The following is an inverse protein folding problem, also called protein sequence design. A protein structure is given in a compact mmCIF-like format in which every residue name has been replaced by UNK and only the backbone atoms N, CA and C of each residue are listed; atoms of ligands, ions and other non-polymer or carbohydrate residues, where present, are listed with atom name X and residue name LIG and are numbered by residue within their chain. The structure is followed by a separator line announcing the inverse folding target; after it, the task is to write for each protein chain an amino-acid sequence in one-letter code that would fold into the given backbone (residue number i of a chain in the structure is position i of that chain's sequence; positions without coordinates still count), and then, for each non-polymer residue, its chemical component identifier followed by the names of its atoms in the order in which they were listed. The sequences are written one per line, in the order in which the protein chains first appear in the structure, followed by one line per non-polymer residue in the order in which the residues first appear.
data_IF_360761752944
#
_entry.id   IF_360761752944
#
_cell.length_a   1.000
_cell.length_b   1.000
_cell.length_c   1.000
_cell.angle_alpha   90.00
_cell.angle_beta   90.00
_cell.angle_gamma   90.00
#
_symmetry.space_group_name_H-M   'P 1'
#
loop_
_entity.id
_entity.type
_entity.pdbx_description
1 polymer ?
#
# COMPACT_ATOMS: atom_id res chain seq x y z
N UNK A 1 10.90 11.45 36.56
CA UNK A 1 11.13 12.45 35.36
C UNK A 1 12.20 11.81 34.50
N UNK A 2 13.59 11.33 35.21
CA UNK A 2 14.72 11.10 34.39
C UNK A 2 14.47 9.34 33.58
N UNK A 3 13.49 8.52 34.00
CA UNK A 3 13.53 7.71 32.58
C UNK A 3 13.12 7.82 31.36
N UNK A 4 11.67 8.70 32.00
CA UNK A 4 10.66 8.64 30.22
C UNK A 4 11.58 9.53 29.45
N UNK A 5 12.53 10.65 29.87
CA UNK A 5 13.56 11.55 28.72
C UNK A 5 14.57 10.45 28.49
N UNK A 6 15.14 9.02 28.87
CA UNK A 6 15.90 8.45 28.50
C UNK A 6 15.37 7.55 27.28
N UNK A 7 13.84 6.79 27.66
CA UNK A 7 12.98 6.53 26.29
C UNK A 7 12.81 7.32 25.04
N UNK A 8 12.82 8.66 25.25
CA UNK A 8 12.40 9.95 24.12
C UNK A 8 14.03 9.70 23.03
N UNK A 9 14.92 9.80 24.35
CA UNK A 9 15.87 9.93 23.28
C UNK A 9 16.78 8.86 22.31
N UNK A 10 16.59 7.66 23.32
CA UNK A 10 15.82 6.43 22.35
C UNK A 10 15.48 6.44 21.54
N UNK A 11 14.49 6.77 21.49
CA UNK A 11 13.52 6.86 20.33
C UNK A 11 13.84 7.64 18.95
N UNK A 12 13.91 8.86 19.55
CA UNK A 12 14.62 9.95 18.19
C UNK A 12 16.35 9.28 17.89
N UNK A 13 17.12 8.69 18.92
CA UNK A 13 18.19 7.72 18.18
C UNK A 13 18.31 6.88 17.08
N UNK A 14 17.03 5.84 17.57
CA UNK A 14 16.31 5.14 16.22
C UNK A 14 16.11 5.42 15.19
N UNK A 15 14.73 6.66 15.76
CA UNK A 15 14.22 7.03 14.30
C UNK A 15 15.47 7.62 12.99
N UNK A 16 16.39 8.54 13.92
CA UNK A 16 17.19 9.14 13.19
C UNK A 16 18.39 8.10 12.71
N UNK A 17 19.06 7.16 13.25
CA UNK A 17 19.87 6.47 12.78
C UNK A 17 19.49 5.51 11.75
N UNK A 18 18.43 5.10 11.83
CA UNK A 18 17.78 4.12 10.53
C UNK A 18 17.41 4.63 8.94
N UNK A 19 17.46 6.16 9.12
CA UNK A 19 17.32 6.52 8.17
C UNK A 19 18.64 6.84 7.11
N UNK A 20 19.68 6.98 8.09
CA UNK A 20 20.67 6.79 7.19
C UNK A 20 21.02 5.33 6.45
N UNK A 21 21.19 4.22 7.41
CA UNK A 21 20.70 2.82 6.89
C UNK A 21 20.09 2.23 5.93
N UNK A 22 18.78 3.06 5.68
CA UNK A 22 18.22 2.62 4.38
C UNK A 22 18.63 3.33 3.07
N UNK A 23 19.25 4.67 3.57
CA UNK A 23 20.02 5.62 2.36
C UNK A 23 20.85 4.26 1.53
N UNK A 24 21.86 4.08 2.62
CA UNK A 24 23.23 3.38 2.00
C UNK A 24 23.05 2.24 1.16
N UNK A 25 21.79 0.89 1.68
CA UNK A 25 21.39 -0.09 1.00
C UNK A 25 21.53 0.25 -0.35
N UNK A 26 20.45 1.11 -0.38
CA UNK A 26 19.21 1.94 -1.67
C UNK A 26 20.41 2.09 -2.94
N UNK A 27 21.98 2.70 -2.88
CA UNK A 27 22.42 3.20 -4.15
C UNK A 27 22.81 2.76 -4.81
N UNK A 28 23.20 1.06 -4.25
CA UNK A 28 23.43 -0.08 -5.77
C UNK A 28 22.98 -0.46 -6.31
N UNK A 29 21.26 -0.46 -6.57
CA UNK A 29 20.60 -1.18 -7.49
C UNK A 29 20.79 -0.30 -8.90
N UNK A 30 21.74 -0.48 -9.34
CA UNK A 30 21.57 -0.18 -10.69
C UNK A 30 20.36 -0.91 -11.83
N UNK A 31 19.96 -0.28 -12.14
CA UNK A 31 18.54 -0.84 -13.29
C UNK A 31 19.03 -1.86 -14.02
N UNK A 32 19.04 -3.20 -13.91
CA UNK A 32 19.30 -4.59 -14.42
C UNK A 32 17.82 -4.62 -15.28
N UNK A 33 18.03 -3.99 -16.61
CA UNK A 33 17.13 -4.01 -17.24
C UNK A 33 16.30 -5.82 -17.33
N UNK A 34 15.05 -5.87 -17.34
CA UNK A 34 14.59 -6.95 -17.17
C UNK A 34 14.44 -7.99 -18.19
N UNK A 35 15.09 -8.88 -18.22
CA UNK A 35 15.07 -10.34 -19.36
C UNK A 35 13.77 -10.39 -19.28
N UNK A 36 13.20 -10.08 -20.85
CA UNK A 36 12.07 -11.18 -21.09
C UNK A 36 11.70 -12.13 -20.74
N UNK A 37 10.90 -12.21 -19.53
CA UNK A 37 10.34 -13.51 -19.12
C UNK A 37 9.23 -13.34 -20.35
N UNK A 38 9.16 -14.79 -20.67
CA UNK A 38 8.33 -15.67 -22.02
C UNK A 38 7.13 -15.97 -21.03
N UNK A 39 5.86 -15.36 -20.87
CA UNK A 39 4.69 -15.68 -20.31
C UNK A 39 4.01 -17.05 -21.13
N UNK A 40 4.69 -18.22 -20.60
CA UNK A 40 3.31 -19.39 -21.37
C UNK A 40 2.01 -19.09 -21.20
N UNK A 41 0.90 -19.12 -21.90
CA UNK A 41 -0.30 -18.85 -21.93
C UNK A 41 -0.90 -20.00 -21.71
N UNK A 42 -1.73 -20.61 -20.72
CA UNK A 42 -2.33 -21.49 -20.59
C UNK A 42 -3.17 -21.15 -19.86
N UNK A 43 -4.15 -20.41 -20.38
CA UNK A 43 -5.62 -20.33 -19.66
C UNK A 43 -6.99 -20.38 -20.20
N UNK A 44 -7.46 -22.01 -20.18
CA UNK A 44 -8.66 -21.98 -20.35
C UNK A 44 -9.56 -20.99 -20.24
N UNK A 45 -10.24 -21.02 -21.08
CA UNK A 45 -11.28 -19.97 -21.12
C UNK A 45 -12.94 -20.28 -20.53
N UNK A 46 -13.18 -20.28 -19.10
CA UNK A 46 -14.49 -20.30 -18.64
C UNK A 46 -15.14 -18.78 -18.95
N UNK A 47 -15.98 -19.55 -20.09
CA UNK A 47 -16.84 -18.72 -20.40
C UNK A 47 -18.23 -18.50 -19.72
N UNK A 48 -18.72 -17.54 -18.93
CA UNK A 48 -19.75 -17.59 -18.13
C UNK A 48 -20.36 -16.11 -18.78
N UNK A 49 -21.79 -16.62 -19.36
CA UNK A 49 -22.74 -15.47 -20.02
C UNK A 49 -23.36 -14.42 -19.06
N UNK A 50 -22.10 -13.28 -19.38
CA UNK A 50 -23.27 -12.19 -18.63
C UNK A 50 -24.22 -11.60 -18.89
N UNK A 51 -25.39 -12.14 -18.98
CA UNK A 51 -26.35 -11.21 -19.44
C UNK A 51 -26.72 -9.64 -18.64
N UNK A 52 -25.84 -8.74 -19.86
CA UNK A 52 -26.33 -7.78 -19.15
C UNK A 52 -27.44 -6.82 -19.85
N UNK A 53 -29.00 -6.72 -19.10
CA UNK A 53 -29.79 -5.97 -19.74
C UNK A 53 -29.73 -4.43 -19.49
N UNK A 54 -28.52 -3.99 -20.44
CA UNK A 54 -27.85 -2.49 -20.60
C UNK A 54 -28.80 -2.01 -21.65
N UNK A 55 -29.82 -1.23 -21.57
CA UNK A 55 -30.25 -0.59 -22.52
C UNK A 55 -29.50 -0.01 -23.87
N UNK A 56 -29.87 -1.04 -24.85
CA UNK A 56 -29.32 -0.84 -26.30
C UNK A 56 -30.04 0.46 -26.98
N UNK A 57 -28.54 1.71 -26.61
CA UNK A 57 -29.11 3.02 -27.13
C UNK A 57 -28.84 2.72 -28.41
N UNK A 58 -29.71 3.20 -29.46
CA UNK A 58 -29.56 3.71 -31.04
C UNK A 58 -28.28 3.71 -31.23
N UNK A 59 -27.38 3.05 -31.95
CA UNK A 59 -26.70 3.39 -32.61
C UNK A 59 -26.86 3.76 -33.70
N UNK A 60 -26.47 4.93 -33.77
CA UNK A 60 -26.47 5.73 -34.91
C UNK A 60 -25.64 5.76 -36.26
N UNK A 61 -26.19 5.17 -37.06
CA UNK A 61 -25.94 4.37 -38.62
C UNK A 61 -25.12 5.76 -39.19
N UNK A 62 -24.98 6.54 -38.70
CA UNK A 62 -24.24 7.40 -39.41
C UNK A 62 -23.26 8.27 -38.88
N UNK A 63 -22.80 7.80 -37.85
CA UNK A 63 -21.41 8.23 -36.88
C UNK A 63 -20.21 7.68 -37.51
N UNK A 64 -20.00 8.31 -38.55
CA UNK A 64 -18.79 7.68 -39.07
C UNK A 64 -17.86 7.49 -37.80
N UNK A 65 -17.14 5.81 -38.70
CA UNK A 65 -16.28 5.71 -37.67
C UNK A 65 -14.96 6.04 -37.58
N UNK A 66 -14.68 7.40 -37.23
CA UNK A 66 -13.76 8.10 -37.05
C UNK A 66 -13.26 8.10 -35.66
N UNK A 67 -12.24 7.23 -35.73
CA UNK A 67 -11.89 7.08 -34.50
C UNK A 67 -12.51 6.35 -33.25
N UNK A 68 -12.28 4.94 -33.12
CA UNK A 68 -12.51 4.11 -32.01
C UNK A 68 -12.02 4.53 -30.78
N UNK A 69 -12.97 5.76 -30.60
CA UNK A 69 -12.56 6.39 -29.50
C UNK A 69 -12.49 5.49 -27.42
N UNK A 70 -12.16 4.80 -27.83
CA UNK A 70 -11.52 4.12 -26.45
C UNK A 70 -10.97 4.84 -25.59
N UNK A 71 -11.38 5.70 -24.54
CA UNK A 71 -10.48 6.29 -23.78
C UNK A 71 -9.14 5.31 -22.79
N UNK A 72 -9.51 4.47 -22.83
CA UNK A 72 -8.30 3.46 -22.37
C UNK A 72 -6.89 3.86 -23.20
N UNK A 73 -6.97 3.97 -24.50
CA UNK A 73 -5.61 4.22 -24.87
C UNK A 73 -4.99 5.58 -25.30
N UNK A 74 -5.24 6.65 -24.87
CA UNK A 74 -4.91 7.93 -24.51
C UNK A 74 -2.97 7.72 -24.96
N UNK A 75 -3.15 8.27 -26.36
CA UNK A 75 -1.53 8.77 -26.74
C UNK A 75 -0.42 8.99 -25.53
N UNK A 76 -1.29 9.50 -24.65
CA UNK A 76 -0.67 10.30 -23.61
C UNK A 76 -0.37 9.34 -21.96
N UNK A 77 -0.88 8.42 -22.12
CA UNK A 77 -1.12 7.48 -20.65
C UNK A 77 0.36 7.85 -19.52
N UNK A 78 1.74 8.04 -19.96
CA UNK A 78 2.92 8.15 -19.81
C UNK A 78 2.59 9.77 -18.49
N UNK A 79 1.33 10.49 -19.17
CA UNK A 79 0.84 11.81 -18.44
C UNK A 79 0.07 11.36 -17.41
N UNK A 80 -0.46 10.46 -17.74
CA UNK A 80 -1.98 10.04 -16.63
C UNK A 80 -1.17 9.33 -15.10
N UNK A 81 -0.27 8.65 -15.51
CA UNK A 81 0.72 7.67 -14.87
C UNK A 81 1.95 7.50 -14.77
N UNK A 82 2.44 8.71 -14.30
CA UNK A 82 3.93 8.52 -13.71
C UNK A 82 4.48 7.59 -13.05
N UNK A 83 5.86 7.18 -13.38
CA UNK A 83 6.64 6.03 -12.75
C UNK A 83 6.64 6.66 -11.06
N UNK A 84 6.07 6.21 -10.17
CA UNK A 84 6.24 6.18 -9.00
C UNK A 84 7.62 5.71 -8.19
N UNK A 85 8.13 6.64 -7.74
CA UNK A 85 9.79 6.02 -7.07
C UNK A 85 9.80 5.46 -5.48
N UNK A 86 10.42 4.09 -5.40
CA UNK A 86 9.96 3.42 -4.32
C UNK A 86 10.81 4.17 -3.00
N UNK A 87 11.48 4.83 -3.11
CA UNK A 87 12.14 5.32 -2.23
C UNK A 87 11.31 6.82 -1.56
N UNK A 88 10.55 7.47 -2.24
CA UNK A 88 9.65 8.51 -2.15
C UNK A 88 8.53 7.90 -1.15
N UNK A 89 7.94 6.92 -1.28
CA UNK A 89 6.73 5.85 -0.96
C UNK A 89 7.54 5.09 0.69
N UNK A 90 8.44 5.14 0.98
CA UNK A 90 9.36 4.20 2.33
C UNK A 90 9.48 5.98 2.47
N UNK A 91 10.24 6.64 2.31
CA UNK A 91 9.67 8.14 3.08
C UNK A 91 8.85 8.37 3.82
N UNK A 92 7.87 8.79 2.64
CA UNK A 92 6.20 9.26 3.22
C UNK A 92 5.72 7.89 4.04
N UNK A 93 5.80 6.52 3.59
CA UNK A 93 5.24 5.74 5.11
C UNK A 93 6.07 5.75 6.04
N UNK A 94 7.42 6.46 5.85
CA UNK A 94 7.97 6.70 7.73
C UNK A 94 7.32 8.38 8.26
N UNK A 95 7.60 8.86 7.43
CA UNK A 95 6.54 10.19 8.06
C UNK A 95 5.63 10.03 8.65
N UNK A 96 4.58 9.34 7.86
CA UNK A 96 2.91 8.95 8.77
C UNK A 96 2.55 7.37 8.40
N UNK A 97 1.56 7.00 9.00
CA UNK A 97 1.26 5.61 8.36
C UNK A 97 0.61 5.91 7.24
N UNK A 98 0.54 4.59 6.22
CA UNK A 98 -0.46 4.36 5.36
C UNK A 98 -0.19 5.93 3.99
N UNK A 99 0.71 6.73 4.11
CA UNK A 99 1.34 7.61 2.98
C UNK A 99 1.68 7.00 1.83
N UNK A 100 2.60 5.91 1.84
CA UNK A 100 3.24 5.46 0.66
C UNK A 100 2.20 4.80 -0.06
N UNK A 101 1.60 3.91 0.78
CA UNK A 101 0.15 3.19 0.03
C UNK A 101 -1.06 4.20 -0.77
N UNK A 102 -1.02 5.42 -0.17
CA UNK A 102 -2.05 6.46 -0.75
C UNK A 102 -1.44 6.97 -1.94
N UNK A 103 -0.06 7.55 -1.50
CA UNK A 103 0.83 7.77 -3.00
C UNK A 103 0.87 6.63 -3.94
N UNK A 104 1.13 5.72 -3.69
CA UNK A 104 0.71 4.89 -4.20
C UNK A 104 -0.38 4.32 -5.62
N UNK A 105 -1.31 4.65 -5.40
CA UNK A 105 -3.05 5.12 -5.46
C UNK A 105 -4.00 4.27 -5.08
N UNK A 106 -3.37 3.94 -3.85
CA UNK A 106 -4.23 2.40 -2.74
C UNK A 106 -4.37 3.40 -1.53
N UNK A 107 -5.52 4.05 -1.26
CA UNK A 107 -5.81 5.26 0.00
C UNK A 107 -6.39 4.20 0.79
N UNK A 108 -7.27 3.22 0.53
CA UNK A 108 -7.96 2.15 1.32
C UNK A 108 -7.04 1.34 2.42
N UNK A 109 -5.95 1.01 1.97
CA UNK A 109 -4.70 0.29 2.41
C UNK A 109 -3.72 1.35 3.50
N UNK A 110 -3.73 2.57 2.67
CA UNK A 110 -3.23 3.17 3.55
C UNK A 110 -4.02 4.32 4.93
N UNK A 111 -5.16 4.21 4.56
CA UNK A 111 -6.37 4.60 5.78
C UNK A 111 -6.17 3.37 6.65
N UNK A 112 -6.00 1.77 6.14
CA UNK A 112 -6.53 0.84 7.36
C UNK A 112 -4.58 0.99 7.83
N UNK A 113 -3.92 1.42 7.61
CA UNK A 113 -2.36 1.61 8.10
C UNK A 113 -2.31 2.57 9.33
N UNK A 114 -2.81 3.74 8.53
CA UNK A 114 -3.45 4.83 9.78
C UNK A 114 -3.84 4.51 10.80
N UNK A 115 -5.57 3.91 10.61
CA UNK A 115 -6.12 4.13 11.91
C UNK A 115 -5.41 2.96 12.90
N UNK A 116 -4.86 1.67 12.28
CA UNK A 116 -4.60 0.27 13.10
C UNK A 116 -3.09 1.30 13.76
N UNK A 117 -2.34 1.62 13.33
CA UNK A 117 -1.10 2.29 13.41
C UNK A 117 -1.33 3.41 14.97
N UNK A 118 -2.45 4.57 14.38
CA UNK A 118 -3.03 5.46 15.72
C UNK A 118 -4.10 4.77 17.08
N UNK A 119 -4.26 3.86 16.63
CA UNK A 119 -5.23 3.06 17.46
C UNK A 119 -4.80 2.11 18.33
N UNK A 120 -3.02 1.92 17.97
CA UNK A 120 -2.16 0.71 18.22
C UNK A 120 -1.24 1.47 19.94
N UNK A 121 -1.30 3.27 19.47
CA UNK A 121 -0.29 4.08 20.03
C UNK A 121 -1.33 4.42 21.05
N UNK A 122 -2.55 4.83 20.69
CA UNK A 122 -3.81 4.86 21.31
C UNK A 122 -3.76 4.38 22.67
N UNK A 123 -3.92 2.49 22.75
CA UNK A 123 -4.13 1.85 23.05
C UNK A 123 -2.84 1.93 24.09
N UNK A 124 -1.97 2.27 23.74
CA UNK A 124 -0.63 2.05 24.42
C UNK A 124 -0.34 2.76 25.71
N UNK A 125 -1.19 4.19 24.99
CA UNK A 125 -1.14 5.30 25.72
C UNK A 125 -1.86 5.14 26.78
N UNK A 126 -3.53 4.97 26.98
CA UNK A 126 -4.35 4.77 27.46
C UNK A 126 -4.19 3.54 29.19
N UNK A 127 -3.64 2.58 28.35
CA UNK A 127 -2.62 2.09 29.27
C UNK A 127 -1.67 1.76 30.26
N UNK A 128 -0.81 2.81 29.65
CA UNK A 128 0.37 3.26 30.61
C UNK A 128 -0.54 4.52 31.08
N UNK A 129 -1.11 5.25 30.99
CA UNK A 129 -1.84 6.18 31.84
C UNK A 129 -2.10 6.12 33.12
N UNK A 130 -3.31 4.61 32.61
CA UNK A 130 -3.69 3.38 33.88
C UNK A 130 -2.88 2.91 34.77
N UNK A 131 -1.69 2.30 33.81
CA UNK A 131 -1.07 1.93 35.09
C UNK A 131 0.36 2.55 35.79
N UNK A 132 0.43 4.49 35.80
CA UNK A 132 0.76 5.14 35.97
C UNK A 132 -0.33 5.95 37.30
N UNK A 133 -1.58 6.05 37.10
CA UNK A 133 -2.44 6.61 37.65
C UNK A 133 -2.62 5.08 39.17
N UNK A 134 -2.41 3.88 38.56
CA UNK A 134 -2.99 3.07 39.63
C UNK A 134 -1.74 2.58 40.56
N UNK A 135 -0.30 2.92 40.13
CA UNK A 135 0.87 3.25 40.77
C UNK A 135 0.67 4.24 41.94
N UNK A 136 0.75 5.28 41.56
CA UNK A 136 0.36 6.56 42.59
C UNK A 136 -0.47 6.41 43.21
N UNK A 137 -1.28 5.93 43.03
CA UNK A 137 -3.07 5.83 44.31
C UNK A 137 -2.48 4.30 45.17
N UNK A 138 -1.98 3.59 44.32
CA UNK A 138 -1.35 2.50 45.27
C UNK A 138 -0.61 2.88 46.93
N UNK A 139 0.67 3.99 46.49
CA UNK A 139 1.44 4.79 46.97
C UNK A 139 1.13 5.51 48.26
N UNK A 140 0.01 6.21 47.73
CA UNK A 140 -0.84 7.51 48.14
C UNK A 140 -1.48 6.47 49.63
N UNK A 141 -2.35 5.61 48.87
CA UNK A 141 -3.47 4.78 50.13
C UNK A 141 -3.20 3.90 50.49
N UNK A 142 -2.56 3.26 51.43
CA UNK A 142 -2.14 1.32 51.99
C UNK A 142 -3.60 1.27 52.32
N UNK A 143 -4.80 1.67 52.88
CA UNK A 143 -5.93 0.91 53.05
C UNK A 143 -6.86 1.08 52.10
N UNK A 144 -6.35 1.00 50.69
CA UNK A 144 -7.39 1.24 49.48
C UNK A 144 -8.12 2.39 49.17
N UNK A 145 -8.73 2.39 47.58
CA UNK A 145 -9.30 3.28 47.25
C UNK A 145 -10.64 2.32 46.27
N UNK A 146 -11.72 3.58 46.63
CA UNK A 146 -13.07 2.99 45.44
C UNK A 146 -12.77 3.49 44.23
N UNK A 147 -12.65 2.47 43.05
CA UNK A 147 -12.40 2.61 41.67
C UNK A 147 -13.85 2.76 40.95
N UNK A 148 -14.77 4.14 40.59
CA UNK A 148 -15.40 4.25 40.32
C UNK A 148 -16.10 3.67 38.52
N UNK A 149 -14.52 3.48 38.12
CA UNK A 149 -15.01 1.95 37.16
C UNK A 149 -15.30 1.03 37.06
N UNK A 150 -15.02 -0.04 37.88
CA UNK A 150 -15.16 -1.03 38.44
C UNK A 150 -16.43 -0.88 39.42
N UNK A 151 -16.70 -0.03 40.11
CA UNK A 151 -17.60 -0.31 41.28
C UNK A 151 -17.16 -1.17 42.51
N UNK A 152 -15.73 -0.98 43.00
CA UNK A 152 -15.25 -1.75 43.82
C UNK A 152 -14.02 -1.30 44.69
N UNK A 153 -13.97 -1.28 45.44
CA UNK A 153 -13.18 -1.32 46.69
C UNK A 153 -12.09 -1.88 46.26
N UNK A 154 -11.06 -0.90 45.58
CA UNK A 154 -9.68 -2.17 45.59
C UNK A 154 -8.48 -1.71 46.60
N UNK A 155 -8.14 -2.82 47.59
CA UNK A 155 -6.81 -2.89 47.96
C UNK A 155 -5.46 -2.15 47.71
N UNK A 156 -4.66 -1.72 48.37
CA UNK A 156 -3.43 -1.15 47.65
C UNK A 156 -2.45 -2.48 46.72
N UNK A 157 -2.65 -3.76 47.37
CA UNK A 157 -2.12 -4.84 46.39
C UNK A 157 -3.08 -4.91 45.12
N UNK A 158 -4.22 -5.57 45.28
CA UNK A 158 -5.30 -5.08 44.09
C UNK A 158 -4.69 -4.13 42.99
N UNK A 159 -4.34 -2.76 43.28
CA UNK A 159 -4.15 -1.44 42.29
C UNK A 159 -2.94 -1.80 42.54
N UNK A 160 -1.32 -2.66 42.60
CA UNK A 160 -0.05 -2.69 42.27
C UNK A 160 -0.39 -3.84 41.43
N UNK A 161 -1.18 -4.83 41.49
CA UNK A 161 -1.67 -6.28 40.29
C UNK A 161 -2.27 -5.29 39.06
N UNK A 162 -3.04 -4.77 39.21
CA UNK A 162 -4.05 -3.49 37.89
C UNK A 162 -3.21 -2.99 37.05
N UNK A 163 -1.86 -1.94 38.21
CA UNK A 163 -1.15 -1.07 37.38
C UNK A 163 -0.02 -2.10 36.51
N UNK A 164 0.32 -3.17 37.10
CA UNK A 164 1.81 -4.39 36.70
C UNK A 164 0.70 -5.00 34.90
N UNK A 165 -0.33 -5.47 35.08
CA UNK A 165 -1.40 -5.71 34.36
C UNK A 165 -1.72 -4.51 32.64
N UNK A 166 -2.09 -3.32 33.36
CA UNK A 166 -1.98 -2.47 32.71
C UNK A 166 -0.97 -1.98 31.71
N UNK A 167 0.57 -1.97 33.00
CA UNK A 167 1.50 -1.96 32.15
C UNK A 167 2.17 -3.02 30.79
N UNK A 168 1.63 -4.00 31.57
CA UNK A 168 2.22 -5.06 30.35
C UNK A 168 1.37 -4.73 28.91
N UNK A 169 0.02 -4.18 28.96
CA UNK A 169 -0.87 -4.04 27.95
C UNK A 169 -0.38 -2.76 26.96
N UNK A 170 0.21 -2.03 28.25
CA UNK A 170 0.78 -1.03 27.39
C UNK A 170 2.18 -1.14 26.86
N UNK A 171 2.78 -1.88 27.24
CA UNK A 171 4.17 -2.15 26.40
C UNK A 171 3.59 -3.03 25.18
N UNK A 172 2.64 -4.09 25.54
CA UNK A 172 2.35 -5.05 24.07
C UNK A 172 1.70 -4.31 23.20
N UNK A 173 0.53 -3.41 22.94
CA UNK A 173 0.56 -2.26 22.26
C UNK A 173 1.07 -1.56 21.70
N UNK A 174 2.13 -0.74 22.62
CA UNK A 174 3.42 0.23 21.89
C UNK A 174 3.92 -0.67 20.92
N UNK A 175 4.60 -1.90 21.65
CA UNK A 175 5.55 -3.15 20.56
C UNK A 175 5.02 -3.63 19.11
N UNK A 176 3.68 -3.53 19.19
CA UNK A 176 2.77 -4.07 18.36
C UNK A 176 2.43 -2.82 17.22
N UNK A 177 2.28 -1.92 17.73
CA UNK A 177 2.20 -0.29 17.06
C UNK A 177 3.89 0.16 15.98
N UNK A 178 4.72 -0.27 16.39
CA UNK A 178 5.98 -0.54 15.80
C UNK A 178 6.19 -1.62 14.62
N UNK A 179 5.62 -2.86 15.43
CA UNK A 179 5.53 -3.74 14.33
C UNK A 179 4.72 -3.38 13.11
N UNK A 180 3.64 -2.64 13.48
CA UNK A 180 2.73 -2.39 12.28
C UNK A 180 3.37 -1.48 11.54
N UNK A 181 4.24 -0.28 12.08
CA UNK A 181 4.45 0.67 11.73
C UNK A 181 6.18 0.23 10.71
N UNK A 182 6.81 -0.86 10.87
CA UNK A 182 7.69 -1.56 9.83
C UNK A 182 6.95 -1.93 9.20
N UNK A 183 5.97 -2.87 8.90
CA UNK A 183 5.62 -3.75 8.38
C UNK A 183 4.64 -2.48 7.31
N UNK A 184 4.05 -1.30 7.56
CA UNK A 184 3.60 -0.45 6.67
C UNK A 184 4.95 0.32 6.22
N UNK A 185 5.69 0.00 5.85
CA UNK A 185 6.99 0.75 5.50
C UNK A 185 7.43 -0.26 4.05
N UNK A 186 7.81 -1.45 4.28
CA UNK A 186 7.31 -2.38 3.75
C UNK A 186 6.69 -2.65 2.66
N UNK A 187 5.45 -2.89 2.94
CA UNK A 187 4.10 -2.56 2.09
C UNK A 187 4.31 -1.52 1.15
N UNK A 188 4.73 -0.36 1.45
CA UNK A 188 4.59 0.62 0.68
C UNK A 188 5.59 0.47 -0.63
N UNK A 189 6.88 0.43 -0.56
CA UNK A 189 7.88 -0.16 -1.19
C UNK A 189 7.15 -1.15 -2.33
N UNK A 190 6.50 -2.30 -1.72
CA UNK A 190 6.17 -3.41 -2.54
C UNK A 190 5.01 -2.92 -3.44
N UNK A 191 3.74 -1.44 -2.72
CA UNK A 191 3.24 -1.41 -3.39
C UNK A 191 3.15 -0.28 -4.23
N UNK A 192 4.14 0.54 -4.50
CA UNK A 192 4.54 0.97 -5.59
C UNK A 192 5.47 0.08 -6.86
N UNK A 193 6.10 -0.78 -6.22
CA UNK A 193 6.43 -2.26 -7.38
C UNK A 193 5.33 -2.15 -7.63
N UNK A 194 4.12 -3.43 -7.40
CA UNK A 194 3.00 -3.50 -8.11
C UNK A 194 2.13 -2.23 -9.03
N UNK A 195 2.19 -0.81 -8.33
CA UNK A 195 1.89 0.10 -9.01
C UNK A 195 2.67 0.66 -10.52
N UNK A 196 3.59 0.24 -10.52
CA UNK A 196 4.76 0.64 -11.84
C UNK A 196 4.64 -0.68 -12.42
N UNK A 197 4.15 -2.01 -12.11
CA UNK A 197 3.90 -2.84 -12.88
C UNK A 197 2.88 -3.03 -13.65
N UNK A 198 1.66 -2.66 -13.15
CA UNK A 198 0.61 -3.01 -13.53
C UNK A 198 0.25 -1.65 -14.94
N UNK A 199 1.34 -0.53 -15.22
CA UNK A 199 1.24 0.01 -15.67
C UNK A 199 2.26 -0.37 -16.80
N UNK A 200 3.12 -1.26 -17.16
CA UNK A 200 3.35 -2.14 -18.17
C UNK A 200 2.47 -2.14 -19.42
N UNK A 201 1.79 -3.18 -18.70
CA UNK A 201 0.92 -3.61 -20.02
C UNK A 201 0.07 -2.66 -20.86
N UNK A 202 -0.53 -1.47 -20.30
CA UNK A 202 -0.59 -0.64 -20.70
C UNK A 202 -0.20 0.01 -21.61
N UNK A 203 1.11 0.34 -21.79
CA UNK A 203 2.45 0.67 -22.70
C UNK A 203 2.75 -0.14 -23.64
N UNK A 204 2.65 -1.52 -23.19
CA UNK A 204 3.28 -2.45 -24.29
C UNK A 204 1.91 -2.53 -25.60
N UNK A 205 0.96 -2.42 -25.10
CA UNK A 205 -0.25 -2.99 -26.21
C UNK A 205 -0.50 -1.77 -26.74
N UNK A 206 -0.08 -0.22 -26.49
CA UNK A 206 -0.23 0.95 -27.38
C UNK A 206 1.18 1.06 -28.57
N UNK A 207 2.05 -0.07 -28.00
CA UNK A 207 3.24 0.05 -29.21
C UNK A 207 3.15 -1.31 -30.33
N UNK A 208 2.27 -2.35 -29.54
CA UNK A 208 2.19 -2.83 -30.57
C UNK A 208 0.72 -2.75 -31.99
N UNK A 209 -0.06 -1.88 -31.12
CA UNK A 209 -0.86 -0.83 -32.03
C UNK A 209 -0.45 -0.28 -33.03
N UNK A 210 0.53 0.50 -32.52
CA UNK A 210 1.34 1.63 -33.49
C UNK A 210 1.85 1.31 -34.86
N UNK A 211 2.87 0.05 -34.47
CA UNK A 211 3.34 -0.77 -35.49
C UNK A 211 2.17 -1.36 -36.32
N UNK A 212 1.16 -1.69 -36.33
CA UNK A 212 0.59 -2.70 -37.06
C UNK A 212 -0.12 -1.69 -38.11
N UNK A 213 -0.50 -0.21 -37.76
CA UNK A 213 -0.75 0.83 -38.19
C UNK A 213 0.07 1.44 -39.66
N UNK A 214 0.94 0.97 -39.22
CA UNK A 214 2.27 1.43 -40.56
C UNK A 214 2.35 0.63 -41.85
N UNK A 215 1.64 -0.51 -41.17
CA UNK A 215 1.82 -1.30 -42.70
C UNK A 215 0.82 -1.42 -43.70
N UNK A 216 -0.45 -0.58 -43.73
CA UNK A 216 -1.20 -0.95 -44.59
C UNK A 216 -1.58 0.37 -45.62
N UNK A 217 -0.56 1.35 -45.78
CA UNK A 217 -1.31 2.73 -46.73
C UNK A 217 -0.33 2.52 -47.77
N UNK A 218 0.54 2.04 -48.46
CA UNK A 218 1.51 2.14 -49.07
C UNK A 218 1.78 1.24 -50.06
N UNK A 219 0.16 1.18 -50.97
CA UNK A 219 0.78 -0.21 -52.20
C UNK A 219 0.00 -0.41 -52.61
N UNK A 220 -0.78 0.45 -53.96
CA UNK A 220 -1.32 -0.27 -55.19
C UNK A 220 -1.35 -2.05 -55.64
N UNK A 221 -1.60 -2.67 -54.79
CA UNK A 221 -1.33 -4.12 -55.11
C UNK A 221 -2.37 -4.52 -56.08
N UNK A 222 -2.70 -4.08 -57.06
CA UNK A 222 -3.43 -5.00 -57.74
C UNK A 222 -3.42 -5.99 -57.95
N UNK A 223 -4.58 -7.07 -57.97
CA UNK A 223 -4.90 -7.87 -57.94
C UNK A 223 -4.31 -9.46 -57.60
N UNK A 224 -4.41 -10.21 -56.73
CA UNK A 224 -3.65 -11.29 -56.20
C UNK A 224 -3.84 -11.76 -55.31
N UNK A 225 -4.73 -12.01 -54.78
CA UNK A 225 -5.16 -12.70 -53.51
C UNK A 225 -4.41 -13.85 -53.20
N UNK A 226 -3.31 -13.76 -52.34
CA UNK A 226 -2.80 -14.94 -52.05
C UNK A 226 -2.48 -14.80 -49.97
N UNK A 227 -3.71 -16.13 -49.91
CA UNK A 227 -4.01 -16.07 -48.51
C UNK A 227 -2.88 -16.47 -47.77
N UNK A 228 -1.94 -15.87 -46.85
CA UNK A 228 -0.97 -16.36 -45.90
C UNK A 228 -1.81 -16.72 -45.11
N UNK A 229 -1.84 -18.06 -45.29
CA UNK A 229 -2.47 -19.03 -43.64
C UNK A 229 -1.04 -18.96 -42.94
N UNK A 230 -0.80 -17.94 -41.62
CA UNK A 230 0.40 -18.78 -40.86
C UNK A 230 -0.30 -19.32 -39.64
N UNK A 231 -0.22 -20.71 -40.16
CA UNK A 231 0.34 -21.47 -39.23
C UNK A 231 1.53 -21.57 -38.21
N UNK A 232 0.22 -20.77 -36.69
CA UNK A 232 1.24 -21.23 -35.69
C UNK A 232 0.48 -22.29 -34.92
N UNK A 233 1.53 -23.30 -35.36
CA UNK A 233 2.18 -24.56 -33.99
C UNK A 233 2.63 -23.91 -32.48
N UNK A 234 1.68 -24.23 -31.74
CA UNK A 234 2.07 -24.12 -30.83
C UNK A 234 2.68 -25.38 -30.32
#
# INVERSE_FOLDING_TARGET
MKKSLFILITFVSFATGWNTILAESTANETPTVPAARQMDADTKDSSIPLTLEGSVIARDPNRQADSPDYPLFRSHASKYYPPKIARTAILLSATLPGLGQTYSGRPVRGLAFLTAGLGLIAAAGFNIDRAVHYDDLSNRFNTGFYDPHDDNFLTADQMRVKARGHAQFGVLFLASGIGVYIWNIFDAAKTVNEYNERRFPVQAQQNVRDKTFFIRSGGNLSRGETYLTVNRRF
#
